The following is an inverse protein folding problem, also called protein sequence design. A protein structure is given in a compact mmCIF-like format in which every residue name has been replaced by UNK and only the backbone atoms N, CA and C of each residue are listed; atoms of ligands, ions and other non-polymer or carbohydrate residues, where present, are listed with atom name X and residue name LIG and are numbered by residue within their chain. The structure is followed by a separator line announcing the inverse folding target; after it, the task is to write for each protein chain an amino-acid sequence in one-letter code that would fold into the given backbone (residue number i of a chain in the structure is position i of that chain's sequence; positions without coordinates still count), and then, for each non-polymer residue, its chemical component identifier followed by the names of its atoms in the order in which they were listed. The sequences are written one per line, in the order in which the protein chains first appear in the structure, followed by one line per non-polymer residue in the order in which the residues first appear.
data_IF_588840570443
#
_entry.id   IF_588840570443
#
_cell.length_a   1.000
_cell.length_b   1.000
_cell.length_c   1.000
_cell.angle_alpha   90.00
_cell.angle_beta   90.00
_cell.angle_gamma   90.00
#
_symmetry.space_group_name_H-M   'P 1'
#
loop_
_entity.id
_entity.type
_entity.pdbx_description
1 polymer ?
#
# COMPACT_ATOMS: atom_id res chain seq x y z
N UNK A 1 26.15 -3.32 -7.08
CA UNK A 1 24.67 -3.42 -6.71
C UNK A 1 23.90 -2.34 -6.85
N UNK A 2 23.16 -1.90 -7.38
CA UNK A 2 22.36 -0.79 -7.54
C UNK A 2 20.59 -0.93 -5.95
N UNK A 3 20.51 -0.51 -5.15
CA UNK A 3 19.28 -0.97 -4.84
C UNK A 3 18.13 0.09 -4.95
N UNK A 4 17.28 -0.79 -5.96
CA UNK A 4 16.42 -0.15 -5.80
C UNK A 4 14.94 -0.06 -5.01
N UNK A 5 14.64 1.42 -4.96
CA UNK A 5 13.51 1.86 -3.57
C UNK A 5 12.51 1.17 -4.77
N UNK A 6 11.24 0.92 -3.59
CA UNK A 6 10.46 0.23 -4.45
C UNK A 6 9.19 0.57 -3.31
N UNK A 7 7.98 1.20 -4.27
CA UNK A 7 7.14 1.43 -3.37
C UNK A 7 5.95 0.61 -3.35
N UNK A 8 5.21 0.79 -2.37
CA UNK A 8 3.75 0.04 -2.88
C UNK A 8 2.11 0.59 -2.92
N UNK A 9 1.92 1.16 -4.11
CA UNK A 9 0.58 1.61 -4.05
C UNK A 9 -0.38 0.12 -3.90
N UNK A 10 -1.70 0.92 -3.30
CA UNK A 10 -2.83 0.15 -2.67
C UNK A 10 -3.83 1.19 -3.30
N UNK A 11 -4.50 0.61 -3.69
CA UNK A 11 -6.25 0.98 -4.24
C UNK A 11 -7.13 -0.14 -3.91
N UNK A 12 -7.67 0.52 -2.72
CA UNK A 12 -8.50 -0.64 -1.62
C UNK A 12 -10.25 -0.25 -2.35
N UNK A 13 -10.57 -1.49 -2.56
CA UNK A 13 -11.77 -1.63 -2.73
C UNK A 13 -12.49 -3.04 -1.93
N UNK A 14 -14.03 -2.91 -1.78
CA UNK A 14 -14.52 -3.62 -0.72
C UNK A 14 -14.11 -5.06 -0.72
N UNK A 15 -14.38 -5.31 -2.71
CA UNK A 15 -14.17 -7.00 -2.56
C UNK A 15 -12.61 -7.38 -3.37
N UNK A 16 -12.09 -6.18 -3.59
CA UNK A 16 -10.64 -6.17 -4.13
C UNK A 16 -9.95 -5.09 -4.03
N UNK A 17 -8.98 -5.65 -3.99
CA UNK A 17 -7.54 -4.06 -3.66
C UNK A 17 -6.68 -4.40 -4.63
N UNK A 18 -6.48 -3.40 -5.46
CA UNK A 18 -5.42 -3.48 -6.33
C UNK A 18 -3.85 -2.78 -5.66
N UNK A 19 -2.68 -3.76 -5.74
CA UNK A 19 -1.81 -3.56 -5.27
C UNK A 19 -0.87 -3.47 -6.63
N UNK A 20 0.29 -2.61 -6.55
CA UNK A 20 1.16 -1.73 -7.22
C UNK A 20 2.51 -1.82 -7.20
N UNK A 21 3.84 -2.20 -6.94
CA UNK A 21 4.90 -2.40 -6.82
C UNK A 21 5.67 -1.01 -7.92
N UNK A 22 6.53 -0.35 -7.42
CA UNK A 22 6.70 0.91 -8.51
C UNK A 22 7.91 1.30 -7.91
N UNK A 23 8.99 1.46 -8.84
CA UNK A 23 10.31 2.12 -9.02
C UNK A 23 10.39 3.26 -8.27
N UNK A 24 11.65 3.90 -8.18
CA UNK A 24 12.01 5.33 -7.96
C UNK A 24 11.81 6.13 -9.35
N UNK A 25 11.99 5.07 -10.13
CA UNK A 25 11.47 5.74 -11.58
C UNK A 25 9.53 6.19 -12.06
N UNK A 26 9.23 5.68 -10.77
CA UNK A 26 7.78 5.41 -11.80
C UNK A 26 7.19 4.29 -12.62
N UNK A 27 8.12 3.37 -12.61
CA UNK A 27 7.30 2.37 -13.54
C UNK A 27 7.31 1.11 -12.72
N UNK A 28 6.08 0.60 -13.09
CA UNK A 28 5.98 -0.62 -12.67
C UNK A 28 6.21 -2.02 -12.64
N UNK A 29 6.64 -2.07 -11.53
CA UNK A 29 7.46 -3.32 -11.79
C UNK A 29 6.51 -4.92 -11.39
N UNK A 30 5.58 -4.49 -10.74
CA UNK A 30 4.80 -6.05 -10.67
C UNK A 30 3.41 -5.02 -10.26
N UNK A 31 2.58 -5.62 -10.76
CA UNK A 31 0.89 -5.97 -10.42
C UNK A 31 0.07 -7.16 -9.88
N UNK A 32 -1.02 -6.44 -9.06
CA UNK A 32 -2.05 -7.73 -8.33
C UNK A 32 -2.88 -7.09 -7.76
N UNK A 33 -3.97 -7.91 -8.28
CA UNK A 33 -5.39 -7.80 -7.76
C UNK A 33 -5.72 -8.52 -7.14
N UNK A 34 -6.12 -8.18 -5.71
CA UNK A 34 -6.42 -8.81 -4.25
C UNK A 34 -7.09 -9.11 -3.68
N UNK A 35 -7.71 -9.88 -2.89
CA UNK A 35 -9.05 -10.22 -2.33
C UNK A 35 -8.94 -9.10 -1.15
N UNK A 36 -9.76 -8.12 -0.83
CA UNK A 36 -9.67 -7.24 0.47
C UNK A 36 -9.92 -8.38 1.44
N UNK A 37 -10.66 -9.43 1.40
CA UNK A 37 -10.77 -10.11 2.56
C UNK A 37 -9.87 -10.80 3.13
N UNK A 38 -8.67 -11.37 1.99
CA UNK A 38 -7.70 -11.77 2.51
C UNK A 38 -6.34 -10.62 2.45
N UNK A 39 -6.47 -9.63 2.80
CA UNK A 39 -5.73 -8.82 2.49
C UNK A 39 -4.30 -8.96 2.40
N UNK A 40 -4.28 -9.46 4.18
CA UNK A 40 -3.36 -9.94 4.90
C UNK A 40 -2.21 -10.58 4.48
N UNK A 41 -3.03 -11.72 3.86
CA UNK A 41 -2.01 -12.98 2.89
C UNK A 41 -1.71 -11.85 1.58
N UNK A 42 -2.21 -11.15 1.14
CA UNK A 42 -2.09 -10.80 0.00
C UNK A 42 -1.44 -9.67 -0.38
N UNK A 43 -1.02 -9.10 1.05
CA UNK A 43 0.24 -7.93 1.10
C UNK A 43 1.28 -9.01 1.17
N UNK A 44 1.36 -9.71 2.49
CA UNK A 44 2.64 -10.34 2.93
C UNK A 44 3.37 -11.23 1.26
N UNK A 45 2.72 -11.91 0.76
CA UNK A 45 2.94 -12.83 -0.55
C UNK A 45 3.35 -11.63 -1.88
N UNK A 46 2.88 -10.72 -2.20
CA UNK A 46 3.01 -9.58 -2.68
C UNK A 46 4.34 -9.27 -2.40
N UNK A 47 4.72 -8.98 -1.16
CA UNK A 47 6.15 -7.85 -0.93
C UNK A 47 7.49 -8.66 -0.38
N UNK A 48 7.01 -10.53 -0.42
CA UNK A 48 7.63 -11.45 0.00
C UNK A 48 9.30 -10.90 -0.27
N UNK A 49 9.47 -10.61 -1.76
CA UNK A 49 10.73 -10.47 -2.30
C UNK A 49 10.97 -9.10 -2.50
N UNK A 50 10.43 -8.27 -2.06
CA UNK A 50 10.48 -6.97 -2.41
C UNK A 50 9.80 -6.15 -1.28
N UNK A 51 10.59 -5.71 -0.40
CA UNK A 51 9.85 -4.98 0.66
C UNK A 51 9.83 -3.34 0.36
N UNK A 52 9.19 -2.90 0.01
CA UNK A 52 8.73 -1.66 0.17
C UNK A 52 9.33 -0.23 0.90
N UNK A 53 9.65 0.84 0.49
CA UNK A 53 10.22 1.81 1.31
C UNK A 53 9.18 2.19 1.76
N UNK A 54 7.92 2.35 1.08
CA UNK A 54 6.73 3.32 1.63
C UNK A 54 5.49 2.86 1.20
N UNK A 55 4.92 3.00 1.71
CA UNK A 55 3.05 2.61 0.89
C UNK A 55 2.50 3.51 0.80
N UNK A 56 1.42 3.84 -0.29
CA UNK A 56 0.82 5.26 -0.96
C UNK A 56 -0.73 4.52 -0.57
N UNK A 57 -1.94 4.82 0.01
CA UNK A 57 -2.39 3.68 -0.14
C UNK A 57 -3.91 4.80 -0.44
N UNK A 58 -4.58 4.33 -1.15
CA UNK A 58 -5.62 5.83 -2.30
C UNK A 58 -6.66 5.76 -0.57
N UNK A 59 -7.36 6.83 -0.83
CA UNK A 59 -8.60 7.08 0.32
C UNK A 59 -9.94 6.95 -0.32
N UNK A 60 -10.27 5.84 -0.80
CA UNK A 60 -11.26 5.18 -1.17
C UNK A 60 -12.20 4.23 -0.31
N UNK A 61 -13.34 3.56 -0.77
CA UNK A 61 -14.03 2.41 0.01
C UNK A 61 -13.07 1.49 0.93
N UNK A 62 -13.53 1.34 2.19
CA UNK A 62 -12.67 0.60 2.47
C UNK A 62 -11.02 0.73 2.58
N UNK A 63 -10.29 1.88 3.01
CA UNK A 63 -9.31 2.21 3.40
C UNK A 63 -8.70 1.61 4.39
N UNK A 64 -9.90 2.54 5.38
CA UNK A 64 -9.53 2.51 6.79
C UNK A 64 -9.28 0.66 7.13
N UNK A 65 -9.71 -0.36 7.06
CA UNK A 65 -9.42 -1.91 7.16
C UNK A 65 -8.50 -2.17 6.48
N UNK A 66 -8.38 -1.83 5.08
CA UNK A 66 -6.68 -1.60 4.08
C UNK A 66 -5.54 -1.18 4.73
N UNK A 67 -5.62 -0.61 5.51
CA UNK A 67 -4.82 0.60 5.84
C UNK A 67 -4.69 -0.01 7.19
N UNK A 68 -5.20 -0.59 7.89
CA UNK A 68 -5.07 -1.29 9.40
C UNK A 68 -4.48 -2.77 9.16
N UNK A 69 -4.59 -3.35 8.14
CA UNK A 69 -4.34 -4.85 8.10
C UNK A 69 -2.51 -4.35 7.42
N UNK A 70 -2.46 -3.46 6.35
CA UNK A 70 -1.15 -3.30 5.87
C UNK A 70 0.07 -3.05 7.12
N UNK A 71 -0.58 -2.29 8.21
CA UNK A 71 0.19 -1.76 9.27
C UNK A 71 0.65 -2.93 9.76
N UNK A 72 -0.10 -4.14 9.84
CA UNK A 72 -0.34 -5.03 10.72
C UNK A 72 0.91 -5.86 10.47
N UNK A 73 0.89 -6.27 8.39
CA UNK A 73 1.78 -6.82 8.15
C UNK A 73 3.03 -6.25 7.90
N UNK A 74 3.02 -4.90 7.56
CA UNK A 74 4.42 -4.19 7.20
C UNK A 74 4.17 -3.17 8.12
N UNK A 75 4.67 -3.14 9.27
CA UNK A 75 4.61 -2.71 10.69
C UNK A 75 5.38 -1.21 10.81
N UNK A 76 6.71 -1.91 10.18
CA UNK A 76 7.61 -0.74 9.97
C UNK A 76 8.02 0.28 8.51
N UNK A 77 6.69 0.04 7.71
CA UNK A 77 6.75 1.19 6.56
C UNK A 77 6.11 1.46 6.60
N UNK A 78 6.17 3.12 6.44
CA UNK A 78 4.76 4.12 6.64
C UNK A 78 3.79 4.30 5.24
N UNK A 79 2.82 4.46 5.96
CA UNK A 79 1.63 4.31 5.08
C UNK A 79 1.22 5.54 5.08
N UNK A 80 1.49 6.21 3.84
CA UNK A 80 0.72 7.75 2.93
C UNK A 80 -0.96 7.50 2.54
N UNK A 81 -1.87 7.96 3.32
CA UNK A 81 -2.68 7.96 2.88
C UNK A 81 -3.09 9.19 1.92
N UNK A 82 -3.90 9.27 0.39
CA UNK A 82 -4.06 9.77 -0.79
C UNK A 82 -5.01 9.95 -0.88
N UNK A 83 -5.55 11.29 -1.43
CA UNK A 83 -7.22 11.55 -1.57
C UNK A 83 -6.76 11.96 -3.10
N UNK A 84 -7.55 10.72 -4.11
CA UNK A 84 -7.63 10.34 -5.25
C UNK A 84 -8.14 11.68 -6.01
N UNK A 85 -9.17 12.14 -5.37
CA UNK A 85 -9.90 12.76 -6.49
C UNK A 85 -9.20 14.66 -6.14
N UNK A 86 -8.33 15.05 -5.70
CA UNK A 86 -7.50 16.06 -5.47
C UNK A 86 -6.16 16.24 -5.17
N UNK A 87 -5.27 15.27 -5.22
CA UNK A 87 -4.51 15.07 -5.03
C UNK A 87 -3.99 15.60 -4.38
N UNK A 88 -3.70 16.17 -3.88
CA UNK A 88 -2.55 16.97 -2.96
C UNK A 88 -2.36 16.80 -1.63
N UNK A 89 -3.20 16.04 -1.57
CA UNK A 89 -3.48 16.12 -0.02
C UNK A 89 -3.21 14.81 0.70
N UNK A 90 -2.27 14.69 1.93
CA UNK A 90 -2.40 13.33 2.25
C UNK A 90 -2.07 13.41 3.44
N UNK A 91 -2.00 12.58 4.33
CA UNK A 91 -1.94 12.13 5.68
C UNK A 91 -1.15 10.74 6.41
N UNK A 92 -1.18 10.37 7.47
CA UNK A 92 -0.70 9.30 7.81
C UNK A 92 -1.55 8.02 8.68
N UNK A 93 -2.18 7.39 7.86
CA UNK A 93 -2.82 6.25 7.92
C UNK A 93 -2.93 6.07 9.71
N UNK A 94 -1.28 6.14 10.59
CA UNK A 94 -1.20 5.22 11.62
C UNK A 94 -1.73 6.03 12.84
N UNK A 95 -1.83 5.37 13.37
CA UNK A 95 -2.00 6.06 14.57
C UNK A 95 -1.73 6.18 15.65
N UNK A 96 -1.87 6.15 15.99
CA UNK A 96 -1.93 7.08 17.01
C UNK A 96 -1.44 7.50 17.46
N UNK A 97 -0.55 6.90 17.81
CA UNK A 97 -0.13 6.87 18.56
C UNK A 97 0.22 7.92 19.08
N UNK A 98 0.39 8.30 18.79
CA UNK A 98 0.65 9.19 18.95
C UNK A 98 0.30 9.85 19.28
#
# INVERSE_FOLDING_TARGET
MVMTKLYLGIDPGRSKTGLALVDGAGKIVKLHIAESQNIDNEIVEFTKNSCPVQIVLGNGTNSRNICEATQRVLPEVTVAVVEEASSLYRFRCSSPAL
#
